data_IF_809340155455
#
_entry.id   IF_809340155455
#
_cell.length_a   1.000
_cell.length_b   1.000
_cell.length_c   1.000
_cell.angle_alpha   90.00
_cell.angle_beta   90.00
_cell.angle_gamma   90.00
#
_symmetry.space_group_name_H-M   'P 1'
#
loop_
_entity.id
_entity.type
_entity.pdbx_description
1 polymer ?
#
# COMPACT_ATOMS: atom_id res chain seq x y z
N UNK A 1 4.45 -32.60 35.84
CA UNK A 1 5.00 -30.84 36.12
C UNK A 1 6.50 -30.57 35.12
N UNK A 2 6.05 -30.62 33.61
CA UNK A 2 6.82 -31.24 32.32
C UNK A 2 6.47 -30.20 31.33
N UNK A 3 7.53 -29.92 31.18
CA UNK A 3 7.80 -29.21 29.69
C UNK A 3 6.73 -28.15 29.34
N UNK A 4 6.96 -26.95 29.49
CA UNK A 4 6.99 -25.32 28.26
C UNK A 4 7.70 -25.97 27.32
N UNK A 5 6.91 -26.60 26.12
CA UNK A 5 7.59 -26.18 25.27
C UNK A 5 8.00 -25.17 24.19
N UNK A 6 9.13 -24.81 23.74
CA UNK A 6 9.41 -23.52 23.00
C UNK A 6 8.12 -23.44 21.63
N UNK A 7 7.23 -22.74 21.63
CA UNK A 7 6.86 -22.65 19.99
C UNK A 7 7.35 -22.27 18.99
N UNK A 8 8.47 -23.62 18.68
CA UNK A 8 9.09 -23.12 17.28
C UNK A 8 7.95 -22.80 16.42
N UNK A 9 7.68 -21.65 15.85
CA UNK A 9 7.27 -21.30 14.63
C UNK A 9 7.15 -21.95 13.57
N UNK A 10 6.01 -22.72 13.48
CA UNK A 10 6.38 -23.80 12.09
C UNK A 10 7.36 -23.19 10.69
N UNK A 11 7.49 -24.54 9.89
CA UNK A 11 8.20 -23.78 8.74
C UNK A 11 7.31 -23.07 8.02
N UNK A 12 6.01 -23.69 7.94
CA UNK A 12 4.93 -22.58 7.61
C UNK A 12 5.04 -21.40 7.52
N UNK A 13 4.77 -20.90 8.65
CA UNK A 13 4.80 -19.61 9.44
C UNK A 13 5.89 -18.80 8.88
N UNK A 14 6.86 -19.51 9.07
CA UNK A 14 8.52 -18.34 8.55
C UNK A 14 8.52 -18.84 6.48
N UNK A 15 8.03 -19.21 6.16
CA UNK A 15 7.79 -19.49 4.68
C UNK A 15 6.82 -18.12 4.22
N UNK A 16 5.35 -18.34 5.34
CA UNK A 16 4.41 -17.16 4.99
C UNK A 16 5.37 -15.46 5.80
N UNK A 17 5.47 -15.49 6.53
CA UNK A 17 7.00 -14.28 7.21
C UNK A 17 7.52 -13.96 6.03
N UNK A 18 8.22 -14.74 5.20
CA UNK A 18 9.21 -14.28 4.19
C UNK A 18 8.62 -13.76 2.85
N UNK A 19 7.84 -14.68 2.19
CA UNK A 19 7.06 -13.73 1.17
C UNK A 19 5.92 -12.64 1.77
N UNK A 20 5.63 -12.66 2.84
CA UNK A 20 4.93 -11.46 3.22
C UNK A 20 5.55 -10.44 3.56
N UNK A 21 6.98 -10.56 4.26
CA UNK A 21 8.31 -9.40 4.31
C UNK A 21 8.80 -9.20 2.63
N UNK A 22 8.78 -9.79 1.54
CA UNK A 22 9.19 -9.46 0.34
C UNK A 22 8.14 -8.61 -0.55
N UNK A 23 6.74 -9.06 -0.06
CA UNK A 23 6.01 -7.91 -0.47
C UNK A 23 5.72 -6.34 0.46
N UNK A 24 6.43 -6.23 1.05
CA UNK A 24 6.53 -5.09 1.86
C UNK A 24 7.06 -4.09 1.02
N UNK A 25 7.88 -3.99 0.14
CA UNK A 25 8.70 -3.21 -0.43
C UNK A 25 7.81 -3.21 -2.08
N UNK A 26 7.17 -3.96 -2.78
CA UNK A 26 6.00 -3.88 -3.85
C UNK A 26 4.91 -2.91 -3.17
N UNK A 27 4.68 -2.89 -2.34
CA UNK A 27 3.35 -2.01 -1.17
C UNK A 27 3.44 -0.99 -1.51
N UNK A 28 5.03 -0.33 -0.71
CA UNK A 28 5.01 1.02 -0.54
C UNK A 28 5.34 1.38 -2.21
N UNK A 29 6.20 0.90 -3.09
CA UNK A 29 6.40 1.39 -4.41
C UNK A 29 4.95 1.38 -5.18
N UNK A 30 3.98 0.68 -4.82
CA UNK A 30 2.77 0.75 -5.84
C UNK A 30 2.20 1.98 -5.22
N UNK A 31 2.14 2.03 -3.54
CA UNK A 31 1.73 3.38 -3.35
C UNK A 31 1.90 4.45 -3.57
N UNK A 32 3.21 4.77 -4.25
CA UNK A 32 4.15 5.99 -4.76
C UNK A 32 4.05 6.46 -5.99
N UNK A 33 3.98 5.19 -6.63
CA UNK A 33 3.45 5.28 -8.22
C UNK A 33 1.94 5.46 -8.29
N UNK A 34 0.98 5.45 -7.74
CA UNK A 34 -0.24 5.42 -7.87
C UNK A 34 -0.49 6.97 -7.31
N UNK A 35 0.31 7.52 -6.37
CA UNK A 35 0.31 9.16 -5.76
C UNK A 35 0.56 9.62 -7.10
N UNK A 36 2.00 9.04 -7.68
CA UNK A 36 2.55 9.99 -8.97
C UNK A 36 1.36 10.18 -10.43
N UNK A 37 0.57 9.45 -10.62
CA UNK A 37 -0.22 8.70 -11.51
C UNK A 37 -1.47 9.77 -11.03
N UNK A 38 -1.89 10.12 -10.14
CA UNK A 38 -2.75 10.81 -9.01
C UNK A 38 -2.86 12.11 -9.36
N UNK A 39 -0.92 12.44 -9.19
CA UNK A 39 -0.87 14.19 -9.12
C UNK A 39 -0.58 14.32 -10.80
N UNK A 40 -0.47 13.46 -11.77
CA UNK A 40 -0.81 13.82 -13.16
C UNK A 40 -1.74 14.05 -13.69
N UNK A 41 -2.69 13.36 -12.91
CA UNK A 41 -3.84 13.16 -13.85
C UNK A 41 -4.42 14.48 -13.46
N UNK A 42 -4.81 15.15 -11.83
CA UNK A 42 -4.99 16.42 -11.18
C UNK A 42 -4.73 17.15 -12.21
N UNK A 43 -3.25 17.64 -12.46
CA UNK A 43 -2.38 18.56 -13.02
C UNK A 43 -3.40 18.80 -14.72
N UNK A 44 -3.41 17.59 -15.31
CA UNK A 44 -3.99 17.22 -16.71
C UNK A 44 -5.40 18.02 -16.22
N UNK A 45 -6.16 17.54 -16.05
CA UNK A 45 -7.41 17.78 -15.67
C UNK A 45 -8.03 19.24 -15.32
N UNK A 46 -6.75 19.81 -14.15
CA UNK A 46 -6.95 21.05 -14.19
C UNK A 46 -6.45 21.72 -15.02
N UNK A 47 -5.33 21.58 -15.53
CA UNK A 47 -5.01 22.44 -16.82
C UNK A 47 -6.06 22.29 -18.16
N UNK A 48 -6.50 21.25 -18.28
CA UNK A 48 -7.82 21.46 -19.09
C UNK A 48 -9.71 22.21 -18.57
N UNK A 49 -9.86 22.06 -17.51
CA UNK A 49 -10.54 22.59 -16.75
C UNK A 49 -10.75 24.05 -16.84
N UNK A 50 -9.37 24.84 -16.75
CA UNK A 50 -8.88 26.26 -16.69
C UNK A 50 -8.82 26.34 -18.58
N UNK A 51 -8.67 25.95 -18.98
CA UNK A 51 -8.67 25.92 -20.42
C UNK A 51 -10.38 25.96 -20.96
N UNK A 52 -11.10 24.77 -20.43
CA UNK A 52 -12.44 24.56 -21.13
C UNK A 52 -13.19 24.61 -19.69
N UNK A 53 -14.40 25.53 -19.00
CA UNK A 53 -15.14 25.78 -18.23
C UNK A 53 -15.93 24.18 -18.73
N UNK A 54 -16.72 24.36 -19.30
CA UNK A 54 -17.52 22.76 -19.43
C UNK A 54 -17.03 21.27 -19.33
N UNK A 55 -15.58 21.49 -19.38
CA UNK A 55 -14.85 20.54 -18.63
C UNK A 55 -15.37 19.36 -17.30
N UNK A 56 -15.47 18.60 -18.09
CA UNK A 56 -16.11 17.54 -16.58
C UNK A 56 -15.46 17.00 -15.58
N UNK A 57 -14.96 17.79 -14.43
CA UNK A 57 -13.91 17.06 -13.58
C UNK A 57 -14.59 15.97 -12.57
N UNK A 58 -15.93 15.84 -12.15
CA UNK A 58 -16.55 15.62 -11.04
C UNK A 58 -16.50 13.62 -11.32
N UNK A 59 -16.86 13.71 -12.72
CA UNK A 59 -16.16 12.11 -12.77
C UNK A 59 -14.78 11.21 -12.60
N UNK A 60 -14.22 12.27 -13.07
CA UNK A 60 -12.20 12.21 -13.30
C UNK A 60 -11.70 12.61 -11.82
N UNK A 61 -12.72 13.40 -10.92
CA UNK A 61 -12.30 13.31 -9.09
C UNK A 61 -12.13 11.96 -8.81
N UNK A 62 -13.30 11.89 -8.83
CA UNK A 62 -13.80 9.86 -8.11
C UNK A 62 -12.90 9.27 -8.57
N UNK A 63 -11.75 9.32 -10.36
CA UNK A 63 -11.05 8.25 -10.49
C UNK A 63 -9.62 8.46 -9.52
N UNK A 64 -9.11 9.96 -9.47
CA UNK A 64 -8.26 10.01 -8.72
C UNK A 64 -7.90 9.99 -7.41
N UNK A 65 -9.72 10.11 -6.90
CA UNK A 65 -9.92 9.94 -5.23
C UNK A 65 -9.88 7.91 -5.29
N UNK A 66 -9.99 7.15 -6.04
CA UNK A 66 -9.79 5.59 -5.78
C UNK A 66 -8.43 5.45 -6.11
N UNK A 67 -7.46 5.86 -7.13
CA UNK A 67 -6.45 6.00 -7.16
C UNK A 67 -5.84 6.09 -5.74
N UNK A 68 -5.78 7.09 -4.94
CA UNK A 68 -5.70 7.55 -3.95
C UNK A 68 -5.61 6.34 -2.54
N UNK A 69 -7.30 6.16 -2.65
CA UNK A 69 -7.79 5.14 -1.89
C UNK A 69 -6.83 3.76 -1.82
N UNK A 70 -6.21 3.50 -3.06
CA UNK A 70 -5.58 2.73 -3.36
C UNK A 70 -4.33 2.54 -2.91
N UNK A 71 -3.87 3.80 -3.01
CA UNK A 71 -2.31 3.93 -2.68
C UNK A 71 -2.51 3.74 -0.95
N UNK A 72 -3.42 4.73 -0.46
CA UNK A 72 -3.80 4.27 0.81
C UNK A 72 -3.80 2.64 1.45
N UNK A 73 -4.24 1.88 0.79
CA UNK A 73 -4.36 0.86 1.40
C UNK A 73 -3.19 -0.44 1.32
N UNK A 74 -2.82 0.26 0.18
CA UNK A 74 -1.38 -0.05 0.07
C UNK A 74 0.24 -0.04 1.33
N UNK A 75 -0.37 1.63 1.65
CA UNK A 75 0.01 2.11 2.61
C UNK A 75 0.19 1.56 3.98
N UNK A 76 -1.24 0.78 4.09
CA UNK A 76 -1.53 0.30 5.50
C UNK A 76 -1.14 -1.51 5.27
N UNK A 77 -0.94 -1.69 4.45
CA UNK A 77 -0.80 -3.44 4.20
C UNK A 77 0.92 -3.00 4.09
N UNK A 78 1.80 -2.23 3.80
CA UNK A 78 2.63 -1.96 4.22
C UNK A 78 3.06 -1.57 5.47
N UNK A 79 2.56 -0.78 6.28
CA UNK A 79 2.65 -0.78 7.75
C UNK A 79 2.25 -2.13 8.66
N UNK A 80 1.20 -2.71 8.05
CA UNK A 80 0.71 -3.66 9.14
C UNK A 80 2.26 -5.05 8.97
N UNK A 81 2.91 -5.24 7.25
CA UNK A 81 3.82 -5.91 7.42
C UNK A 81 5.11 -5.29 8.14
N UNK A 82 5.44 -4.09 8.24
CA UNK A 82 6.56 -3.56 9.07
C UNK A 82 6.59 -4.12 10.31
N UNK A 83 4.93 -4.02 11.49
CA UNK A 83 4.83 -3.89 12.58
C UNK A 83 4.98 -5.42 12.55
N UNK A 84 4.51 -6.17 11.87
CA UNK A 84 4.77 -8.11 11.78
C UNK A 84 6.18 -8.48 12.04
N UNK A 85 7.19 -7.76 11.08
CA UNK A 85 8.47 -8.06 10.99
C UNK A 85 8.93 -7.61 11.84
N UNK A 86 8.63 -6.34 13.07
CA UNK A 86 9.23 -6.23 14.03
C UNK A 86 9.40 -7.16 14.89
N UNK A 87 8.06 -7.62 15.30
CA UNK A 87 7.22 -8.73 15.94
C UNK A 87 8.25 -10.36 15.70
N UNK A 88 8.11 -10.88 15.07
CA UNK A 88 8.68 -11.96 14.63
C UNK A 88 10.27 -11.96 14.57
N UNK A 89 10.63 -11.11 14.54
CA UNK A 89 12.43 -10.96 13.86
C UNK A 89 12.81 -9.82 15.51
N UNK A 90 13.00 -10.58 16.95
CA UNK A 90 13.58 -9.94 17.85
C UNK A 90 14.89 -9.55 17.42
N UNK A 91 15.55 -8.28 17.34
CA UNK A 91 16.98 -8.23 17.46
C UNK A 91 17.29 -8.78 19.21
#
# INVERSE_FOLDING_TARGET
>A
MSDSQPETLSDVERAFATIAIRRKRLFRTLSIAAIAVAVLLAVIDGYARFRDPSFQVAPRAVIILLILLNARQNLRQHKYAAILEKLTRPG
#
